data_IF_797806054187
#
_entry.id   IF_797806054187
#
_cell.length_a   1.000
_cell.length_b   1.000
_cell.length_c   1.000
_cell.angle_alpha   90.00
_cell.angle_beta   90.00
_cell.angle_gamma   90.00
#
_symmetry.space_group_name_H-M   'P 1'
#
loop_
_entity.id
_entity.type
_entity.pdbx_description
1 polymer ?
#
# COMPACT_ATOMS: atom_id res chain seq x y z
N UNK A 1 2.68 18.38 5.78
CA UNK A 1 3.00 16.60 5.51
C UNK A 1 1.69 16.26 6.53
N UNK A 2 1.42 15.48 5.57
CA UNK A 2 0.21 14.21 6.28
C UNK A 2 0.77 12.53 6.35
N UNK A 3 0.25 12.33 7.58
CA UNK A 3 0.59 10.67 7.63
C UNK A 3 -0.84 9.97 7.61
N UNK A 4 -1.10 8.43 7.14
CA UNK A 4 -1.63 7.57 7.12
C UNK A 4 -1.24 6.14 7.53
N UNK A 5 -1.78 5.44 8.61
CA UNK A 5 -1.87 3.81 8.66
C UNK A 5 -3.21 3.72 7.56
N UNK A 6 -2.41 2.56 6.63
CA UNK A 6 -3.46 2.00 5.95
C UNK A 6 -3.00 0.20 6.05
N UNK A 7 -4.09 -0.19 6.35
CA UNK A 7 -4.49 -1.98 6.17
C UNK A 7 -4.84 -2.24 4.89
N UNK A 8 -4.06 -3.09 3.88
CA UNK A 8 -4.67 -3.62 2.93
C UNK A 8 -4.92 -5.18 3.10
N UNK A 9 -5.76 -6.11 2.61
CA UNK A 9 -6.02 -7.61 2.68
C UNK A 9 -5.55 -8.43 1.46
N UNK A 10 -4.59 -9.38 2.58
CA UNK A 10 -4.44 -10.39 1.59
C UNK A 10 -5.48 -11.49 1.63
N UNK A 11 -6.38 -11.67 0.84
CA UNK A 11 -8.12 -12.36 1.16
C UNK A 11 -7.53 -13.14 -0.01
N UNK A 12 -8.10 -14.32 0.26
CA UNK A 12 -8.40 -15.25 -0.57
C UNK A 12 -9.16 -14.83 -1.82
N UNK A 13 -9.16 -14.65 -3.22
CA UNK A 13 -9.82 -14.47 -4.09
C UNK A 13 -11.09 -14.95 -4.11
N UNK A 14 -12.75 -15.06 -4.48
CA UNK A 14 -13.62 -15.87 -5.01
C UNK A 14 -12.89 -17.07 -5.91
N UNK A 15 -13.67 -17.98 -6.42
CA UNK A 15 -13.07 -18.44 -7.14
C UNK A 15 -13.93 -17.65 -8.43
N UNK A 16 -14.56 -17.11 -8.52
CA UNK A 16 -14.85 -15.76 -9.98
C UNK A 16 -13.90 -15.01 -9.95
N UNK A 17 -13.47 -14.63 -9.31
CA UNK A 17 -12.31 -13.47 -9.25
C UNK A 17 -10.76 -14.34 -9.59
N UNK A 18 -10.95 -15.33 -9.18
CA UNK A 18 -9.66 -16.60 -9.38
C UNK A 18 -9.51 -16.55 -11.16
N UNK A 19 -10.96 -17.45 -11.62
CA UNK A 19 -11.08 -18.01 -12.53
C UNK A 19 -10.67 -17.07 -14.48
N UNK A 20 -11.18 -15.55 -13.58
CA UNK A 20 -11.14 -14.33 -14.44
C UNK A 20 -9.62 -14.16 -14.68
N UNK A 21 -9.00 -13.92 -13.58
CA UNK A 21 -7.48 -13.75 -12.84
C UNK A 21 -6.44 -14.54 -14.37
N UNK A 22 -7.08 -16.03 -14.04
CA UNK A 22 -6.58 -17.06 -14.62
C UNK A 22 -6.53 -16.62 -16.40
N UNK A 23 -7.79 -16.31 -16.76
CA UNK A 23 -7.74 -16.06 -18.14
C UNK A 23 -6.95 -15.00 -18.69
N UNK A 24 -6.75 -13.86 -17.94
CA UNK A 24 -5.99 -12.85 -18.05
C UNK A 24 -4.37 -13.14 -18.00
N UNK A 25 -3.78 -13.75 -17.36
CA UNK A 25 -2.94 -14.95 -17.30
C UNK A 25 -2.28 -15.71 -18.39
N UNK A 26 -3.51 -15.97 -19.33
CA UNK A 26 -3.39 -16.73 -20.13
C UNK A 26 -2.71 -15.94 -21.89
N UNK A 27 -2.84 -13.85 -21.31
CA UNK A 27 -2.21 -12.70 -22.36
C UNK A 27 -1.04 -12.14 -21.99
N UNK A 28 -0.94 -12.64 -20.69
CA UNK A 28 0.15 -11.68 -19.62
C UNK A 28 0.79 -12.28 -19.36
N UNK A 29 2.12 -13.18 -19.10
CA UNK A 29 3.19 -14.02 -18.29
C UNK A 29 2.76 -13.25 -16.44
N UNK A 30 3.32 -12.08 -16.46
CA UNK A 30 3.15 -11.28 -15.42
C UNK A 30 2.33 -11.74 -14.19
N UNK A 31 0.54 -11.73 -14.63
CA UNK A 31 -0.21 -11.81 -14.35
C UNK A 31 -0.32 -13.65 -13.71
N UNK A 32 0.58 -14.36 -14.50
CA UNK A 32 0.61 -15.83 -14.15
C UNK A 32 1.66 -16.25 -13.21
N UNK A 33 2.59 -15.04 -13.30
CA UNK A 33 3.66 -15.27 -12.05
C UNK A 33 2.84 -14.41 -10.78
N UNK A 34 2.18 -13.46 -10.96
CA UNK A 34 1.28 -13.33 -10.16
C UNK A 34 0.78 -14.28 -9.24
N UNK A 35 -0.62 -14.80 -10.16
CA UNK A 35 -0.95 -16.27 -9.47
C UNK A 35 -0.21 -17.31 -8.79
N UNK A 36 0.61 -17.61 -9.45
CA UNK A 36 1.69 -18.64 -8.70
C UNK A 36 2.62 -18.77 -7.55
N UNK A 37 2.77 -17.15 -7.48
CA UNK A 37 3.08 -16.21 -5.94
C UNK A 37 2.35 -16.48 -4.80
N UNK A 38 1.43 -15.82 -5.30
CA UNK A 38 -0.01 -14.87 -4.64
C UNK A 38 0.05 -16.14 -3.06
N UNK A 39 -0.44 -16.93 -2.73
CA UNK A 39 -0.38 -17.41 -2.08
C UNK A 39 0.47 -17.69 -0.82
N UNK A 40 1.47 -17.43 -1.25
CA UNK A 40 2.77 -17.80 -0.21
C UNK A 40 3.68 -15.65 -0.32
N UNK A 41 2.66 -14.86 -0.46
CA UNK A 41 2.61 -13.47 -0.30
C UNK A 41 2.57 -12.25 0.14
N UNK A 42 2.91 -11.59 0.44
CA UNK A 42 2.00 -10.81 1.29
C UNK A 42 1.35 -9.73 0.46
N UNK A 43 0.87 -9.58 -1.30
CA UNK A 43 0.19 -8.74 -2.27
C UNK A 43 -1.07 -9.01 -1.75
N UNK A 44 -1.95 -7.87 -1.91
CA UNK A 44 -3.33 -7.54 -2.20
C UNK A 44 -3.31 -7.94 -3.49
N UNK A 45 -4.90 -8.32 -3.78
CA UNK A 45 -5.26 -8.69 -5.27
C UNK A 45 -5.12 -7.75 -6.08
N UNK A 46 -4.42 -7.22 -6.52
CA UNK A 46 -4.10 -6.22 -7.39
C UNK A 46 -5.05 -4.88 -7.23
N UNK A 47 -5.33 -4.61 -6.27
CA UNK A 47 -6.37 -3.28 -6.20
C UNK A 47 -4.99 -2.31 -5.55
N UNK A 48 -4.28 -2.25 -4.38
CA UNK A 48 -3.47 -1.03 -3.69
C UNK A 48 -2.74 -1.83 -2.40
N UNK A 49 -1.82 -1.04 -2.12
CA UNK A 49 -0.62 -1.06 -3.25
C UNK A 49 -0.20 -1.34 -4.49
N UNK A 50 0.31 -1.09 -5.45
CA UNK A 50 0.84 -2.04 -6.32
C UNK A 50 2.07 -2.72 -6.18
N UNK A 51 2.57 -3.27 -5.64
CA UNK A 51 3.89 -3.51 -4.48
C UNK A 51 4.30 -4.98 -5.83
N UNK A 52 3.29 -5.51 -6.21
CA UNK A 52 3.89 -6.98 -7.11
C UNK A 52 4.39 -6.09 -8.51
N UNK A 53 3.35 -5.22 -8.74
CA UNK A 53 3.98 -4.82 -10.15
C UNK A 53 5.65 -4.01 -9.98
N UNK A 54 5.53 -3.02 -8.89
CA UNK A 54 6.55 -2.64 -8.70
C UNK A 54 7.61 -3.25 -8.42
N UNK A 55 7.70 -4.42 -7.65
CA UNK A 55 8.65 -5.66 -8.09
C UNK A 55 9.03 -6.41 -9.18
N UNK A 56 8.27 -6.39 -9.92
CA UNK A 56 8.30 -7.11 -11.58
C UNK A 56 8.87 -6.01 -12.27
N UNK A 57 8.90 -4.85 -12.37
CA UNK A 57 8.85 -3.81 -12.97
C UNK A 57 10.36 -3.30 -13.14
N UNK A 58 10.24 -2.95 -11.59
CA UNK A 58 11.63 -1.64 -11.14
C UNK A 58 12.14 -2.53 -9.86
N UNK A 59 11.91 -3.92 -9.87
CA UNK A 59 12.81 -4.32 -8.95
C UNK A 59 12.75 -4.16 -7.38
N UNK A 60 11.83 -2.73 -7.61
CA UNK A 60 11.82 -2.08 -5.66
C UNK A 60 10.61 -2.08 -5.41
N UNK A 61 9.40 -3.05 -4.60
CA UNK A 61 8.53 -2.07 -3.62
C UNK A 61 8.42 -0.82 -3.35
N UNK A 62 9.23 -0.39 -3.52
CA UNK A 62 9.04 1.21 -2.55
C UNK A 62 8.18 2.09 -4.04
N UNK A 63 8.97 1.61 -5.16
CA UNK A 63 8.45 2.43 -6.29
C UNK A 63 6.62 1.98 -6.70
N UNK A 64 5.88 1.21 -5.45
CA UNK A 64 4.62 1.06 -5.80
C UNK A 64 3.68 2.13 -6.45
N UNK A 65 2.89 2.20 -6.75
CA UNK A 65 1.74 3.17 -6.85
C UNK A 65 0.43 3.27 -6.12
N UNK A 66 -0.35 3.79 -5.79
CA UNK A 66 -2.05 3.89 -5.51
C UNK A 66 -2.90 4.77 -6.23
N UNK A 67 -3.67 3.57 -7.34
CA UNK A 67 -4.46 3.66 -7.91
C UNK A 67 -6.20 3.59 -8.05
N UNK A 68 -6.80 2.98 -6.99
CA UNK A 68 -8.21 2.47 -7.15
C UNK A 68 -8.49 2.26 -5.69
N UNK A 69 -8.61 1.90 -4.44
CA UNK A 69 -9.11 2.31 -3.25
C UNK A 69 -8.26 3.37 -2.43
N UNK A 70 -9.41 3.17 -1.44
CA UNK A 70 -9.49 4.39 -0.74
C UNK A 70 -9.43 5.86 -0.71
N UNK A 71 -10.00 6.19 -2.03
CA UNK A 71 -10.35 7.36 -2.65
C UNK A 71 -10.28 8.55 -1.74
N UNK A 72 -10.67 8.56 -0.54
CA UNK A 72 -10.90 9.16 0.22
C UNK A 72 -9.37 9.89 0.97
N UNK A 73 -8.80 8.91 1.11
CA UNK A 73 -7.17 9.05 1.45
C UNK A 73 -5.87 9.71 0.06
N UNK A 74 -6.68 8.99 -1.32
CA UNK A 74 -5.85 9.67 -2.09
C UNK A 74 -5.91 11.28 -2.29
N UNK A 75 -7.17 11.59 -2.30
CA UNK A 75 -7.41 13.01 -2.62
C UNK A 75 -6.92 14.26 -1.23
N UNK A 76 -6.45 13.42 -0.37
CA UNK A 76 -5.73 14.61 0.66
C UNK A 76 -4.07 14.18 0.35
N UNK A 77 -3.20 13.63 -0.20
CA UNK A 77 -2.04 13.70 -0.19
C UNK A 77 -1.54 14.28 -1.02
N UNK A 78 -0.12 14.69 -0.86
CA UNK A 78 0.76 15.50 -1.55
C UNK A 78 2.14 14.64 -1.52
N UNK A 79 2.81 15.04 -2.51
CA UNK A 79 4.59 15.28 -2.13
C UNK A 79 4.84 15.31 -0.82
N UNK A 80 5.90 13.99 -0.67
CA UNK A 80 6.65 14.23 1.01
C UNK A 80 5.70 13.87 1.84
N UNK A 81 4.33 13.45 1.93
CA UNK A 81 2.68 13.06 2.81
C UNK A 81 3.37 11.52 2.96
N UNK A 82 3.45 10.49 3.33
CA UNK A 82 3.90 9.21 3.97
C UNK A 82 2.51 8.19 4.14
N UNK A 83 2.40 6.93 4.13
CA UNK A 83 1.94 5.82 4.22
C UNK A 83 2.98 4.82 5.48
N UNK A 84 1.84 4.69 6.24
CA UNK A 84 2.54 3.11 6.97
C UNK A 84 1.49 2.40 6.34
N UNK A 85 2.25 0.77 5.67
CA UNK A 85 1.45 -0.37 5.49
C UNK A 85 1.77 -1.77 6.09
N UNK A 86 0.08 -2.37 6.32
CA UNK A 86 0.29 -3.20 7.35
C UNK A 86 -0.68 -4.43 6.28
N UNK A 87 -0.11 -5.52 6.05
CA UNK A 87 -1.19 -6.62 5.54
C UNK A 87 -1.91 -7.22 6.34
N UNK A 88 -3.11 -7.48 6.23
CA UNK A 88 -4.32 -8.11 7.43
C UNK A 88 -4.14 -9.26 6.32
N UNK A 89 -3.71 -10.58 6.77
CA UNK A 89 -3.37 -11.58 6.05
C UNK A 89 -4.46 -12.80 6.87
N UNK A 90 -5.45 -13.37 6.04
CA UNK A 90 -6.43 -14.42 6.67
C UNK A 90 -6.04 -15.80 6.08
N UNK A 91 -5.26 -16.55 6.29
CA UNK A 91 -5.44 -18.08 6.35
C UNK A 91 -6.37 -18.64 5.90
N UNK A 92 -7.25 -19.28 4.99
CA UNK A 92 -7.91 -19.80 4.28
C UNK A 92 -8.36 -21.16 5.48
N UNK A 93 -8.34 -21.48 6.02
CA UNK A 93 -8.38 -22.77 7.21
C UNK A 93 -8.38 -22.02 8.32
N UNK A 94 -8.07 -20.68 8.81
CA UNK A 94 -7.99 -19.82 10.40
C UNK A 94 -9.06 -18.70 9.85
N UNK A 95 -10.36 -18.34 10.98
CA UNK A 95 -10.67 -17.11 11.58
C UNK A 95 -9.99 -16.39 11.86
N UNK A 96 -8.34 -16.83 12.23
CA UNK A 96 -7.77 -15.55 12.71
C UNK A 96 -7.10 -14.72 11.99
N UNK A 97 -6.77 -13.70 11.79
CA UNK A 97 -6.64 -12.62 11.50
C UNK A 97 -5.06 -11.86 11.53
N UNK A 98 -3.89 -12.91 10.78
CA UNK A 98 -2.38 -11.74 11.50
C UNK A 98 -2.07 -10.73 10.52
N UNK A 99 -1.63 -9.52 11.02
CA UNK A 99 -1.65 -8.15 11.13
C UNK A 99 -0.08 -8.00 10.59
N UNK A 100 0.35 -8.21 9.59
CA UNK A 100 1.85 -8.18 9.12
C UNK A 100 2.36 -6.71 9.10
N UNK A 101 3.34 -6.00 9.31
CA UNK A 101 3.86 -4.53 9.33
C UNK A 101 4.71 -4.85 7.76
N UNK A 102 4.56 -4.12 6.81
CA UNK A 102 4.90 -4.06 5.67
C UNK A 102 6.19 -3.28 5.36
N UNK A 103 5.82 -1.96 5.51
CA UNK A 103 6.64 -1.21 5.51
C UNK A 103 6.07 0.70 5.46
N UNK A 104 6.95 1.91 5.12
CA UNK A 104 6.22 2.58 5.16
C UNK A 104 6.61 3.60 3.71
N UNK A 105 5.86 3.79 3.18
CA UNK A 105 6.27 4.95 1.88
C UNK A 105 5.95 6.23 1.45
N UNK A 106 6.95 7.29 1.59
CA UNK A 106 6.52 8.76 1.50
C UNK A 106 6.16 8.91 -0.29
N UNK A 107 4.83 9.63 -0.50
CA UNK A 107 4.40 10.02 -1.56
C UNK A 107 5.42 10.51 -2.40
N UNK A 108 6.11 10.18 -4.00
CA UNK A 108 6.63 11.31 -4.60
C UNK A 108 5.44 11.74 -5.44
N UNK A 109 4.96 11.44 -5.99
CA UNK A 109 4.40 12.25 -7.01
C UNK A 109 2.49 11.85 -7.03
N UNK A 110 1.98 12.90 -7.33
CA UNK A 110 0.45 13.05 -7.42
C UNK A 110 -0.29 13.27 -8.83
N UNK A 111 -0.54 12.60 -9.66
CA UNK A 111 -0.82 12.43 -10.94
C UNK A 111 -2.18 12.17 -11.48
N UNK A 112 -2.68 13.29 -11.20
CA UNK A 112 -4.19 13.76 -11.84
C UNK A 112 -5.18 12.98 -12.79
N UNK A 113 -5.93 12.71 -13.01
CA UNK A 113 -6.28 11.56 -14.32
C UNK A 113 -5.98 12.66 -15.74
N UNK A 114 -6.63 13.69 -15.96
CA UNK A 114 -6.09 14.81 -16.79
C UNK A 114 -4.84 14.81 -16.73
N UNK A 115 -3.76 14.94 -16.18
CA UNK A 115 -2.52 14.95 -16.50
C UNK A 115 -1.59 13.52 -16.64
N UNK A 116 -2.65 12.24 -16.66
CA UNK A 116 -2.00 11.08 -17.00
C UNK A 116 -1.30 11.05 -18.48
N UNK A 117 -1.90 11.54 -19.96
CA UNK A 117 -2.04 11.46 -20.73
C UNK A 117 0.05 12.25 -21.11
N UNK A 118 -0.05 13.17 -20.53
CA UNK A 118 1.13 14.29 -20.53
C UNK A 118 2.34 13.59 -19.66
N UNK A 119 1.84 12.88 -18.46
CA UNK A 119 3.06 12.38 -17.47
C UNK A 119 3.80 11.46 -17.40
N UNK A 120 5.14 11.67 -17.82
CA UNK A 120 6.23 11.01 -18.40
C UNK A 120 6.20 9.79 -16.98
N UNK A 121 6.34 10.50 -16.10
CA UNK A 121 5.86 9.46 -14.85
C UNK A 121 5.22 8.44 -15.09
N UNK A 122 3.36 9.06 -15.32
CA UNK A 122 2.40 7.83 -15.30
C UNK A 122 2.82 6.65 -16.43
N UNK A 123 3.54 7.09 -17.46
CA UNK A 123 3.64 6.14 -18.46
C UNK A 123 4.45 4.67 -18.14
N UNK A 124 5.23 4.86 -16.95
CA UNK A 124 6.35 3.69 -16.63
C UNK A 124 5.14 3.11 -15.59
N UNK A 125 3.86 3.52 -14.70
CA UNK A 125 2.89 3.28 -14.15
C UNK A 125 1.31 2.46 -14.77
N UNK A 126 1.31 3.14 -16.25
CA UNK A 126 0.04 2.96 -16.94
C UNK A 126 -0.38 1.30 -17.43
N UNK A 127 0.24 0.27 -16.81
CA UNK A 127 0.38 -0.71 -17.39
C UNK A 127 0.28 -1.82 -16.08
N UNK A 128 0.53 -0.85 -14.55
CA UNK A 128 0.30 -1.37 -13.52
C UNK A 128 -1.28 -2.39 -12.78
N UNK A 129 -1.81 -3.00 -12.54
CA UNK A 129 -2.59 -3.53 -12.25
C UNK A 129 -3.65 -2.92 -11.47
N UNK A 130 -3.22 -1.85 -10.87
CA UNK A 130 -3.95 -0.87 -10.12
C UNK A 130 -4.13 0.42 -10.85
N UNK A 131 -3.99 0.52 -12.65
CA UNK A 131 -4.43 1.40 -13.01
C UNK A 131 -5.51 0.97 -13.37
N UNK A 132 -6.91 2.33 -12.92
CA UNK A 132 -7.86 2.38 -12.82
C UNK A 132 -8.47 2.27 -14.48
N UNK A 133 -7.99 3.24 -14.77
CA UNK A 133 -8.39 3.85 -15.90
C UNK A 133 -7.61 4.68 -17.33
N UNK A 134 -7.24 4.66 -18.26
CA UNK A 134 -6.64 5.41 -19.42
C UNK A 134 -7.71 6.56 -19.88
N UNK A 135 -6.85 7.57 -20.39
CA UNK A 135 -7.31 8.25 -21.45
C UNK A 135 -7.60 7.72 -23.23
N UNK A 136 -8.57 7.31 -23.96
CA UNK A 136 -8.66 6.92 -25.31
C UNK A 136 -9.02 8.34 -25.67
N UNK A 137 -8.53 8.77 -27.05
CA UNK A 137 -9.31 9.70 -27.66
C UNK A 137 -9.87 10.58 -26.84
N UNK A 138 -9.35 10.84 -26.01
CA UNK A 138 -9.89 12.34 -24.89
C UNK A 138 -11.13 11.91 -24.31
N UNK A 139 -11.34 10.24 -24.20
CA UNK A 139 -12.67 10.25 -23.23
C UNK A 139 -11.96 8.96 -22.32
N UNK A 140 -11.76 9.18 -20.65
CA UNK A 140 -11.77 7.75 -19.84
C UNK A 140 -12.52 6.92 -20.06
N UNK A 141 -11.54 5.94 -19.96
CA UNK A 141 -11.35 4.27 -20.66
C UNK A 141 -11.29 3.35 -19.51
N UNK A 142 -12.57 2.62 -18.71
CA UNK A 142 -11.96 1.49 -17.63
C UNK A 142 -10.64 0.49 -18.04
N UNK A 143 -9.66 0.39 -17.65
CA UNK A 143 -8.79 -0.39 -17.76
C UNK A 143 -7.75 -0.80 -16.53
N UNK A 144 -8.82 -1.89 -15.65
CA UNK A 144 -8.93 -2.59 -14.99
C UNK A 144 -7.89 -4.41 -15.31
N UNK A 145 -6.63 -4.53 -15.17
CA UNK A 145 -5.93 -5.53 -15.79
C UNK A 145 -6.27 -6.99 -15.71
N UNK A 146 -7.23 -7.08 -14.15
CA UNK A 146 -7.80 -8.84 -14.05
C UNK A 146 -8.99 -8.55 -14.45
N UNK A 147 -10.02 -7.74 -14.31
CA UNK A 147 -11.65 -7.46 -15.13
C UNK A 147 -11.76 -6.39 -14.94
N UNK A 148 -13.09 -5.98 -15.09
CA UNK A 148 -13.65 -4.64 -14.38
C UNK A 148 -14.77 -4.93 -12.98
N UNK A 149 -13.81 -5.09 -12.13
CA UNK A 149 -14.46 -5.34 -10.87
C UNK A 149 -14.72 -4.10 -10.44
N UNK A 150 -14.69 -2.65 -10.61
CA UNK A 150 -15.23 -1.20 -9.80
C UNK A 150 -16.12 -0.83 -10.64
N UNK A 151 -17.37 -1.59 -10.47
CA UNK A 151 -18.40 -0.12 -10.80
C UNK A 151 -18.38 1.19 -10.93
N UNK A 152 -17.51 1.48 -9.30
CA UNK A 152 -17.87 3.00 -9.08
C UNK A 152 -16.52 3.90 -9.88
N UNK A 153 -15.86 3.13 -10.77
CA UNK A 153 -14.57 3.50 -11.36
C UNK A 153 -14.63 5.05 -11.42
N UNK A 154 -15.64 5.44 -12.47
CA UNK A 154 -15.90 6.79 -12.39
C UNK A 154 -15.89 8.11 -11.21
N UNK A 155 -15.98 7.27 -10.16
CA UNK A 155 -16.01 8.55 -9.13
C UNK A 155 -14.33 7.54 -8.60
N UNK A 156 -13.63 6.44 -8.45
CA UNK A 156 -12.61 6.65 -8.54
C UNK A 156 -11.31 7.30 -9.08
N UNK A 157 -11.78 7.53 -10.33
CA UNK A 157 -10.78 7.69 -11.36
C UNK A 157 -10.76 10.02 -10.96
N UNK A 158 -11.31 10.55 -10.19
CA UNK A 158 -11.76 11.78 -9.45
C UNK A 158 -10.91 11.75 -8.78
N UNK A 159 -9.70 11.04 -8.16
CA UNK A 159 -8.59 10.92 -7.38
C UNK A 159 -7.44 10.56 -8.06
N UNK A 160 -6.38 11.30 -7.10
CA UNK A 160 -5.00 11.05 -7.88
C UNK A 160 -4.17 9.59 -8.17
N UNK A 161 -3.70 9.17 -9.23
CA UNK A 161 -2.56 8.28 -9.35
C UNK A 161 -1.78 8.33 -8.11
N UNK A 162 -1.10 7.95 -7.15
CA UNK A 162 -0.12 8.03 -6.19
C UNK A 162 0.85 7.26 -6.86
N UNK A 163 2.19 7.98 -6.57
CA UNK A 163 3.45 7.15 -7.09
C UNK A 163 3.97 7.30 -5.70
N UNK A 164 5.06 6.46 -5.13
CA UNK A 164 5.79 6.52 -4.35
C UNK A 164 7.59 6.44 -4.39
N UNK A 165 7.95 7.12 -3.32
CA UNK A 165 9.50 7.74 -3.67
C UNK A 165 10.42 6.04 -3.57
N UNK A 166 11.53 5.54 -4.34
CA UNK A 166 12.71 4.93 -3.85
C UNK A 166 13.33 5.34 -2.66
N UNK A 167 13.88 6.78 -2.76
CA UNK A 167 14.42 7.32 -1.46
C UNK A 167 14.46 6.25 -0.11
N UNK A 168 15.57 5.38 0.21
CA UNK A 168 15.73 4.49 1.06
C UNK A 168 15.25 5.42 2.71
N UNK A 169 15.65 6.88 2.64
CA UNK A 169 15.59 7.20 3.82
C UNK A 169 14.12 7.73 3.94
N UNK A 170 13.13 7.96 2.78
CA UNK A 170 11.69 7.80 2.98
C UNK A 170 10.87 7.07 3.06
N UNK A 171 11.28 5.90 2.47
CA UNK A 171 10.30 4.69 1.74
C UNK A 171 11.24 3.11 2.47
N UNK A 172 10.46 2.35 2.72
CA UNK A 172 11.13 1.26 3.12
C UNK A 172 10.40 0.16 3.24
N UNK A 173 10.19 -0.80 2.61
CA UNK A 173 9.48 -2.11 2.23
C UNK A 173 9.61 -3.54 2.21
N UNK A 174 9.34 -4.38 2.97
CA UNK A 174 9.65 -5.66 3.52
C UNK A 174 8.44 -6.60 3.07
N UNK A 175 8.68 -7.18 2.13
CA UNK A 175 7.81 -8.18 1.73
C UNK A 175 7.30 -10.13 1.47
N UNK A 176 8.67 -9.75 1.65
CA UNK A 176 9.72 -11.38 1.64
C UNK A 176 9.69 -12.25 3.19
N UNK A 177 9.74 -11.51 4.20
CA UNK A 177 9.56 -11.43 5.61
C UNK A 177 9.32 -10.55 6.53
N UNK A 178 7.92 -10.07 6.23
CA UNK A 178 7.61 -9.02 7.24
C UNK A 178 7.27 -9.33 8.84
N UNK A 179 7.33 -8.68 9.41
CA UNK A 179 7.14 -8.66 11.03
C UNK A 179 5.72 -9.26 10.94
N UNK A 180 5.57 -10.23 11.85
CA UNK A 180 4.06 -10.22 12.11
C UNK A 180 4.14 -9.20 13.62
N UNK A 181 2.96 -8.57 13.50
CA UNK A 181 2.51 -7.61 15.21
C UNK A 181 1.98 -7.82 15.39
N UNK A 182 0.33 -8.31 15.13
CA UNK A 182 -0.25 -8.26 15.56
C UNK A 182 -1.35 -9.60 15.48
N UNK A 183 -2.37 -10.15 16.11
CA UNK A 183 -3.50 -11.18 15.73
C UNK A 183 -4.99 -10.80 16.50
N UNK A 184 -5.56 -10.63 15.56
CA UNK A 184 -7.12 -11.11 15.95
C UNK A 184 -7.85 -12.03 15.96
N UNK A 185 -8.25 -12.85 16.94
CA UNK A 185 -9.26 -14.00 16.92
C UNK A 185 -10.80 -14.13 17.01
N UNK A 186 -11.40 -14.92 17.07
CA UNK A 186 -12.38 -14.89 17.08
C UNK A 186 -13.45 -14.02 17.96
N UNK A 187 -13.06 -14.56 19.03
CA UNK A 187 -13.93 -13.89 20.38
C UNK A 187 -13.87 -12.48 20.50
N UNK A 188 -12.41 -12.33 19.78
CA UNK A 188 -11.62 -11.11 20.07
C UNK A 188 -12.13 -9.70 19.49
N UNK A 189 -12.48 -8.64 19.89
CA UNK A 189 -13.22 -7.45 19.30
C UNK A 189 -12.01 -6.61 18.67
N UNK A 190 -10.67 -6.54 19.26
CA UNK A 190 -9.73 -5.95 18.21
C UNK A 190 -8.37 -6.67 18.08
N UNK A 191 -7.71 -6.34 17.43
CA UNK A 191 -6.17 -7.02 17.39
C UNK A 191 -5.46 -6.57 18.62
N UNK A 192 -4.96 -7.83 18.73
CA UNK A 192 -3.92 -7.58 19.97
C UNK A 192 -2.71 -7.80 19.51
N UNK A 193 -2.08 -6.74 19.98
CA UNK A 193 -0.36 -6.92 19.70
C UNK A 193 0.60 -7.86 20.21
N UNK A 194 1.36 -8.56 19.59
CA UNK A 194 2.58 -8.96 20.19
C UNK A 194 3.27 -8.69 20.88
N UNK A 195 3.90 -9.65 22.06
CA UNK A 195 5.01 -9.00 23.16
C UNK A 195 6.59 -8.76 22.99
N UNK A 196 6.91 -9.19 21.47
CA UNK A 196 8.13 -8.94 21.72
C UNK A 196 8.45 -7.42 21.27
N UNK A 197 10.05 -7.03 20.93
CA UNK A 197 10.43 -5.94 21.16
C UNK A 197 9.80 -4.80 19.86
N UNK A 198 10.26 -5.89 18.52
CA UNK A 198 9.91 -4.54 17.73
C UNK A 198 8.16 -4.25 17.52
N UNK A 199 7.08 -5.65 17.59
CA UNK A 199 5.90 -4.90 18.27
C UNK A 199 5.34 -3.87 18.73
N UNK A 200 6.05 -3.86 20.27
CA UNK A 200 5.48 -3.35 21.32
C UNK A 200 6.12 -1.85 20.87
N UNK A 201 7.46 -1.59 20.19
CA UNK A 201 8.31 -0.30 19.73
C UNK A 201 7.26 0.09 18.79
N UNK A 202 6.87 -0.48 17.40
CA UNK A 202 6.12 0.15 16.38
C UNK A 202 4.60 0.40 17.15
N UNK A 203 4.15 0.13 18.03
CA UNK A 203 2.56 0.09 19.02
C UNK A 203 3.08 1.55 19.28
N UNK A 204 3.68 1.21 20.25
CA UNK A 204 4.08 2.94 21.25
C UNK A 204 4.58 3.74 20.29
N UNK A 205 5.19 3.71 18.76
CA UNK A 205 5.57 5.09 17.77
C UNK A 205 4.46 5.46 17.41
N UNK A 206 3.58 4.37 16.83
CA UNK A 206 2.21 4.69 15.85
C UNK A 206 1.22 5.23 16.32
N UNK A 207 0.78 4.31 17.99
CA UNK A 207 -0.37 4.74 19.12
C UNK A 207 -0.15 5.21 20.01
N UNK A 208 0.65 4.79 20.99
CA UNK A 208 0.50 5.51 22.16
C UNK A 208 1.92 6.41 22.31
N UNK A 209 2.30 7.18 21.46
CA UNK A 209 2.91 9.06 21.33
C UNK A 209 2.54 9.85 20.74
N UNK A 210 1.39 8.91 19.83
CA UNK A 210 0.89 9.88 19.21
C UNK A 210 -0.86 10.34 19.93
N UNK A 211 -1.15 9.58 21.09
CA UNK A 211 -2.13 9.35 21.97
C UNK A 211 -3.34 8.52 21.15
N UNK A 212 -3.36 8.09 20.05
CA UNK A 212 -4.26 7.38 19.31
C UNK A 212 -5.22 6.10 20.15
N UNK A 213 -6.51 6.50 20.37
CA UNK A 213 -7.05 5.49 20.96
C UNK A 213 -7.31 3.86 19.90
N UNK A 214 -7.34 4.28 18.98
CA UNK A 214 -7.91 3.21 18.21
C UNK A 214 -7.05 2.60 17.52
N UNK A 215 -7.24 0.90 17.21
CA UNK A 215 -6.65 0.22 16.51
C UNK A 215 -6.70 0.22 15.12
N UNK A 216 -5.85 -0.75 14.57
CA UNK A 216 -5.54 -1.24 12.62
C UNK A 216 -7.26 -1.52 12.56
N UNK A 217 -7.85 -2.18 13.08
CA UNK A 217 -8.95 -2.51 12.99
C UNK A 217 -10.30 -1.70 13.75
N UNK A 218 -11.19 -1.71 13.64
CA UNK A 218 -12.68 -1.07 14.12
C UNK A 218 -13.54 -2.09 14.00
N UNK A 219 -14.59 -2.11 15.02
CA UNK A 219 -15.94 -2.60 15.04
C UNK A 219 -16.85 -2.76 13.67
N UNK A 220 -16.77 -1.69 12.54
CA UNK A 220 -17.43 -1.70 11.84
C UNK A 220 -17.30 -3.12 10.31
N UNK A 221 -18.44 -4.03 10.52
CA UNK A 221 -18.41 -4.87 9.39
C UNK A 221 -18.09 -4.63 8.28
N UNK A 222 -18.48 -3.62 7.47
CA UNK A 222 -18.27 -3.56 5.78
C UNK A 222 -17.03 -2.76 5.67
N UNK A 223 -15.97 -1.87 6.88
CA UNK A 223 -14.92 -1.35 6.75
C UNK A 223 -14.33 -1.77 8.02
N UNK A 224 -13.69 -2.77 8.17
CA UNK A 224 -13.28 -2.94 9.62
C UNK A 224 -11.73 -2.56 9.67
N UNK A 225 -10.98 -2.26 8.85
CA UNK A 225 -9.60 -1.75 8.33
C UNK A 225 -9.89 -0.46 7.79
N UNK A 226 -10.44 0.34 8.26
CA UNK A 226 -10.45 1.82 7.56
C UNK A 226 -9.14 2.58 8.44
N UNK A 227 -8.79 3.46 7.15
CA UNK A 227 -7.50 4.24 7.46
C UNK A 227 -7.00 4.83 8.38
N UNK A 228 -6.30 5.05 9.45
CA UNK A 228 -6.23 6.10 10.50
C UNK A 228 -4.82 7.19 9.86
N UNK A 229 -5.39 8.79 10.50
CA UNK A 229 -4.81 10.10 9.88
C UNK A 229 -4.19 10.34 10.77
N UNK A 230 -2.73 9.92 10.99
CA UNK A 230 -1.78 10.52 12.33
C UNK A 230 -1.82 11.70 11.84
N UNK A 231 -2.34 12.79 10.94
CA UNK A 231 -1.92 14.02 10.92
C UNK A 231 -3.16 14.60 12.16
N UNK A 232 -4.20 13.83 12.20
CA UNK A 232 -5.68 14.26 12.93
C UNK A 232 -5.08 13.58 14.58
N UNK A 233 -4.18 13.32 15.01
CA UNK A 233 -3.94 12.44 16.18
C UNK A 233 -3.81 13.17 17.33
N UNK A 234 -4.46 13.00 18.56
CA UNK A 234 -4.54 14.19 19.58
C UNK A 234 -3.23 14.76 20.10
N UNK A 235 -1.92 14.43 19.79
CA UNK A 235 -0.91 14.87 20.03
C UNK A 235 -0.19 15.88 18.80
N UNK A 236 -0.20 15.44 17.36
CA UNK A 236 -0.21 16.61 16.30
C UNK A 236 -1.01 17.81 16.86
N UNK A 237 -2.10 17.50 17.13
CA UNK A 237 -3.55 18.98 17.05
C UNK A 237 -3.31 19.68 18.30
N UNK A 238 -2.85 19.38 18.96
CA UNK A 238 -2.76 19.85 20.67
C UNK A 238 -1.23 20.98 20.35
N UNK A 239 0.03 20.35 19.68
CA UNK A 239 1.25 21.26 19.46
C UNK A 239 1.37 22.10 18.49
N UNK A 240 0.50 21.40 17.44
CA UNK A 240 0.45 22.01 15.89
C UNK A 240 1.79 21.64 15.26
N UNK A 241 2.63 20.64 15.68
CA UNK A 241 4.20 20.21 15.43
C UNK A 241 4.73 19.27 14.65
N UNK A 242 4.53 19.90 13.24
CA UNK A 242 4.45 18.64 11.68
C UNK A 242 5.89 17.87 11.86
N UNK A 243 6.72 18.38 12.63
CA UNK A 243 8.13 17.40 13.15
C UNK A 243 7.99 16.07 13.55
N UNK A 244 6.89 16.14 14.55
CA UNK A 244 6.22 14.66 15.28
C UNK A 244 6.17 13.88 14.12
N UNK A 245 5.28 14.10 13.07
CA UNK A 245 5.07 13.29 12.20
C UNK A 245 6.44 12.92 11.41
N UNK A 246 7.51 13.97 10.98
CA UNK A 246 8.89 13.39 10.52
C UNK A 246 9.74 12.61 11.03
N UNK A 247 9.89 12.73 12.89
CA UNK A 247 10.16 11.97 14.16
C UNK A 247 9.75 10.35 13.76
N UNK A 248 8.22 10.49 13.55
CA UNK A 248 7.11 9.04 12.91
C UNK A 248 7.91 8.40 12.66
N UNK A 249 7.95 8.82 11.16
CA UNK A 249 8.81 8.13 10.08
C UNK A 249 9.77 7.82 10.20
N UNK A 250 10.75 8.32 10.73
CA UNK A 250 12.19 8.01 10.62
C UNK A 250 12.42 7.10 12.14
N UNK A 251 11.69 6.95 13.03
CA UNK A 251 11.40 5.74 13.62
C UNK A 251 11.04 4.74 13.36
N UNK A 252 10.12 4.95 12.09
CA UNK A 252 9.28 3.51 11.39
C UNK A 252 10.26 3.11 10.51
N UNK A 253 11.04 3.95 9.96
CA UNK A 253 12.05 3.51 8.89
C UNK A 253 13.60 2.90 9.67
N UNK A 254 14.03 3.40 11.28
CA UNK A 254 14.65 2.93 11.58
C UNK A 254 14.90 1.59 12.22
N UNK A 255 13.12 1.04 12.12
CA UNK A 255 12.71 -0.40 12.53
C UNK A 255 13.19 -1.56 11.13
N UNK A 256 13.05 -1.12 10.32
CA UNK A 256 13.17 -1.93 9.08
C UNK A 256 14.55 -2.23 8.97
N UNK A 257 14.82 -3.75 9.45
CA UNK A 257 16.69 -3.77 9.55
C UNK A 257 17.16 -3.17 7.87
N UNK A 258 18.31 -2.62 7.78
CA UNK A 258 19.12 -2.21 6.75
C UNK A 258 19.08 -3.29 5.73
N UNK A 259 19.50 -4.78 6.86
CA UNK A 259 19.74 -6.05 5.90
C UNK A 259 18.66 -6.73 5.17
N UNK A 260 17.52 -6.45 5.35
CA UNK A 260 16.49 -6.63 4.47
C UNK A 260 16.22 -5.77 3.20
N UNK A 261 17.03 -5.13 2.92
CA UNK A 261 16.75 -3.96 2.02
C UNK A 261 17.49 -4.94 0.84
N UNK A 262 16.78 -5.36 -0.08
CA UNK A 262 17.86 -6.47 -1.02
C UNK A 262 18.80 -5.79 -1.79
N UNK A 263 19.71 -6.57 -1.65
CA UNK A 263 21.31 -6.32 -2.16
C UNK A 263 21.02 -6.28 -3.75
N UNK A 264 21.03 -4.67 -3.36
CA UNK A 264 21.22 -4.04 -5.28
C UNK A 264 22.63 -4.70 -5.68
N UNK A 265 22.44 -6.01 -6.81
CA UNK A 265 23.22 -6.37 -7.44
C UNK A 265 23.59 -5.03 -8.55
N UNK A 266 24.82 -4.36 -8.18
CA UNK A 266 25.28 -3.31 -8.54
C UNK A 266 25.82 -2.83 -9.84
N UNK A 267 24.44 -2.95 -10.54
CA UNK A 267 24.85 -2.89 -12.27
C UNK A 267 23.31 -2.55 -13.31
N UNK A 268 22.53 -1.96 -12.71
CA UNK A 268 21.92 -0.78 -13.47
C UNK A 268 21.46 0.26 -13.00
N UNK A 269 21.90 1.10 -14.49
CA UNK A 269 22.08 2.76 -14.73
C UNK A 269 20.74 3.42 -14.54
N UNK A 270 20.61 3.72 -13.51
CA UNK A 270 19.27 4.58 -13.39
C UNK A 270 18.62 5.50 -14.58
N UNK A 271 17.59 5.14 -14.79
CA UNK A 271 17.07 5.97 -15.95
C UNK A 271 17.26 7.50 -15.74
N UNK A 272 17.76 8.54 -16.67
CA UNK A 272 17.99 9.51 -16.54
C UNK A 272 16.44 9.83 -16.55
N UNK A 273 16.02 10.43 -15.37
CA UNK A 273 14.46 11.57 -15.75
C UNK A 273 15.44 13.16 -15.17
N UNK A 274 15.90 13.46 -16.51
CA UNK A 274 16.12 14.89 -16.74
C UNK A 274 15.22 15.19 -17.56
N UNK A 275 13.87 15.88 -17.47
CA UNK A 275 13.26 17.01 -18.24
C UNK A 275 12.36 17.40 -17.20
#
# INVERSE_FOLDING_TARGET
>A
MKAFICVYRHKKPSNQEWIKTQEASLKNPDIQEFLDGYNQSFFDWGDDPGFFAALKQFKNPCLASWGVCRRDVRKQLCPGDFIIWFCAFQNSKSSVVDYFFIGCTTVSHVIKFEDRAESTVFESYKDFYNTLAICESGSPVQKETFYNYHKDWNKRIQSPYIVFSDDPSLSAVNLTDPNLVARKRDEDTDEQWLPDEFSQRLEKIIFKDLQIKRHLRTTHPQRPHRQIALHKSPLVLVRKDFSILVKTRDSILSLIKKDTIFPLNSSSSSPNFNG
#
